data_IF_065196940925
#
_entry.id   IF_065196940925
#
_cell.length_a   1.000
_cell.length_b   1.000
_cell.length_c   1.000
_cell.angle_alpha   90.00
_cell.angle_beta   90.00
_cell.angle_gamma   90.00
#
_symmetry.space_group_name_H-M   'P 1'
#
loop_
_entity.id
_entity.type
_entity.pdbx_description
1 polymer ?
#
# COMPACT_ATOMS: atom_id res chain seq x y z
N UNK A 1 -29.67 -22.59 -10.35
CA UNK A 1 -28.15 -21.48 -10.12
C UNK A 1 -28.68 -20.62 -9.78
N UNK A 2 -29.01 -19.28 -9.78
CA UNK A 2 -29.69 -18.20 -9.55
C UNK A 2 -28.40 -17.10 -10.33
N UNK A 3 -28.69 -16.30 -11.12
CA UNK A 3 -27.84 -15.36 -12.09
C UNK A 3 -27.48 -14.28 -10.86
N UNK A 4 -26.20 -14.25 -10.85
CA UNK A 4 -25.60 -12.90 -9.69
C UNK A 4 -25.99 -12.00 -11.11
N UNK A 5 -26.56 -10.85 -9.87
CA UNK A 5 -26.67 -9.44 -10.76
C UNK A 5 -25.04 -8.75 -10.86
N UNK A 6 -24.91 -8.78 -11.91
CA UNK A 6 -23.66 -7.84 -11.98
C UNK A 6 -24.11 -6.64 -12.14
N UNK A 7 -24.38 -5.62 -10.85
CA UNK A 7 -24.44 -4.41 -10.71
C UNK A 7 -23.26 -3.30 -11.58
N UNK A 8 -24.08 -2.74 -12.69
CA UNK A 8 -23.11 -1.98 -14.01
C UNK A 8 -22.37 -0.94 -12.91
N UNK A 9 -21.34 -1.22 -12.23
CA UNK A 9 -20.62 -0.42 -11.98
C UNK A 9 -19.95 0.49 -12.83
N UNK A 10 -20.76 2.11 -12.38
CA UNK A 10 -20.45 2.86 -13.53
C UNK A 10 -18.66 3.62 -13.26
N UNK A 11 -17.91 3.00 -14.06
CA UNK A 11 -16.78 3.40 -14.44
C UNK A 11 -16.89 4.80 -14.88
N UNK A 12 -16.62 5.68 -13.46
CA UNK A 12 -15.80 7.55 -13.91
C UNK A 12 -14.79 7.38 -13.54
N UNK A 13 -14.06 8.32 -14.60
CA UNK A 13 -12.93 8.76 -14.49
C UNK A 13 -12.49 9.59 -13.15
N UNK A 14 -11.70 9.33 -12.10
CA UNK A 14 -11.52 10.33 -11.01
C UNK A 14 -10.97 11.73 -11.66
N UNK A 15 -11.40 12.68 -11.12
CA UNK A 15 -11.16 14.10 -10.79
C UNK A 15 -9.35 14.51 -10.87
N UNK A 16 -8.88 13.37 -9.30
CA UNK A 16 -7.66 13.73 -8.92
C UNK A 16 -6.99 12.55 -9.80
N UNK A 17 -5.62 12.81 -9.86
CA UNK A 17 -4.68 12.22 -11.00
C UNK A 17 -4.30 11.25 -9.97
N UNK A 18 -3.23 10.66 -10.48
CA UNK A 18 -2.46 9.27 -10.41
C UNK A 18 -1.39 10.09 -9.35
N UNK A 19 -0.55 10.86 -9.73
CA UNK A 19 0.62 11.39 -8.70
C UNK A 19 0.04 12.43 -7.19
N UNK A 20 -1.31 12.79 -7.72
CA UNK A 20 -2.27 13.48 -6.40
C UNK A 20 -2.03 12.18 -5.04
N UNK A 21 -2.97 11.50 -5.74
CA UNK A 21 -2.85 10.34 -4.94
C UNK A 21 -1.84 9.45 -4.20
N UNK A 22 -0.66 9.38 -5.38
CA UNK A 22 0.46 9.06 -4.80
C UNK A 22 1.41 9.62 -3.65
N UNK A 23 0.83 11.13 -3.84
CA UNK A 23 1.90 12.08 -2.94
C UNK A 23 0.74 11.68 -1.78
N UNK A 24 -0.31 11.95 -1.79
CA UNK A 24 -0.98 12.16 -0.34
C UNK A 24 -0.72 10.30 0.06
N UNK A 25 -0.75 9.64 -0.38
CA UNK A 25 -0.08 8.30 0.18
C UNK A 25 1.19 8.21 1.20
N UNK A 26 1.94 8.99 0.71
CA UNK A 26 3.45 9.19 0.71
C UNK A 26 3.49 9.84 1.84
N UNK A 27 2.84 11.41 1.65
CA UNK A 27 2.76 12.58 2.83
C UNK A 27 1.93 11.20 4.41
N UNK A 28 1.03 10.59 4.18
CA UNK A 28 0.30 10.23 4.90
C UNK A 28 1.37 9.07 5.63
N UNK A 29 2.13 8.22 5.04
CA UNK A 29 3.61 7.50 5.86
C UNK A 29 4.66 8.58 6.65
N UNK A 30 4.74 9.36 5.81
CA UNK A 30 5.47 10.60 6.92
C UNK A 30 5.07 11.68 7.46
N UNK A 31 4.18 11.41 7.71
CA UNK A 31 3.24 12.75 8.78
C UNK A 31 2.83 12.47 10.26
N UNK A 32 3.27 11.01 10.55
CA UNK A 32 2.71 10.08 11.66
C UNK A 32 1.45 10.67 12.03
N UNK A 33 0.62 10.95 11.36
CA UNK A 33 -0.62 10.21 11.96
C UNK A 33 -0.73 9.15 12.20
N UNK A 34 -1.83 8.68 13.15
CA UNK A 34 -2.45 7.45 13.88
C UNK A 34 -3.43 6.94 13.02
N UNK A 35 -4.29 7.87 11.90
CA UNK A 35 -5.04 7.42 11.33
C UNK A 35 -5.49 8.04 9.99
N UNK A 36 -5.45 7.38 8.69
CA UNK A 36 -5.54 7.87 7.11
C UNK A 36 -6.56 8.87 7.06
N UNK A 37 -7.50 8.66 7.53
CA UNK A 37 -9.05 9.48 8.12
C UNK A 37 -8.15 10.94 8.30
N UNK A 38 -7.94 10.95 10.15
CA UNK A 38 -7.74 12.16 10.18
C UNK A 38 -6.38 13.02 9.49
N UNK A 39 -5.55 12.22 8.86
CA UNK A 39 -4.51 12.96 8.19
C UNK A 39 -5.09 13.37 7.01
N UNK A 40 -6.75 12.77 5.98
CA UNK A 40 -6.87 13.00 5.06
C UNK A 40 -8.15 14.44 4.84
N UNK A 41 -8.86 14.01 5.96
CA UNK A 41 -10.23 15.02 6.00
C UNK A 41 -9.69 16.40 6.99
N UNK A 42 -8.52 16.09 7.63
CA UNK A 42 -8.06 17.45 8.90
C UNK A 42 -6.80 18.19 7.95
N UNK A 43 -5.77 17.27 8.27
CA UNK A 43 -4.14 17.77 7.40
C UNK A 43 -4.84 18.10 5.90
N UNK A 44 -4.76 17.29 4.98
CA UNK A 44 -4.78 17.16 3.44
C UNK A 44 -5.84 18.30 2.90
N UNK A 45 -7.33 17.83 3.85
CA UNK A 45 -8.76 18.98 3.06
C UNK A 45 -8.70 20.75 3.61
N UNK A 46 -8.21 20.52 4.95
CA UNK A 46 -8.04 22.01 5.33
C UNK A 46 -7.12 22.87 5.40
N UNK A 47 -5.60 22.35 5.34
CA UNK A 47 -4.01 22.86 4.47
C UNK A 47 -3.85 22.75 3.40
N UNK A 48 -4.02 22.10 2.55
CA UNK A 48 -3.64 21.56 1.47
C UNK A 48 -4.71 21.44 0.23
N UNK A 49 -5.21 22.12 -0.01
CA UNK A 49 -6.43 22.85 -0.65
C UNK A 49 -5.83 23.26 -1.99
N UNK A 50 -5.04 24.27 -1.83
CA UNK A 50 -4.40 24.66 -3.33
C UNK A 50 -3.49 23.60 -3.80
N UNK A 51 -2.87 22.52 -3.21
CA UNK A 51 -2.05 21.50 -3.75
C UNK A 51 -3.06 20.43 -4.42
N UNK A 52 -4.23 20.51 -3.50
CA UNK A 52 -5.48 19.44 -4.14
C UNK A 52 -6.32 19.96 -4.44
N UNK A 53 -7.00 21.00 -5.50
CA UNK A 53 -7.72 21.51 -5.73
C UNK A 53 -8.92 20.54 -5.80
N UNK A 54 -8.92 19.30 -6.48
CA UNK A 54 -10.06 18.33 -6.56
C UNK A 54 -9.83 17.18 -5.92
N UNK A 55 -10.02 18.01 -4.65
CA UNK A 55 -9.95 16.54 -3.41
C UNK A 55 -11.14 15.69 -3.50
N UNK A 56 -11.19 14.62 -3.73
CA UNK A 56 -12.15 13.60 -3.29
C UNK A 56 -12.74 13.04 -2.37
N UNK A 57 -14.02 12.88 -2.11
CA UNK A 57 -14.33 12.32 -0.50
C UNK A 57 -13.63 11.21 0.02
N UNK A 58 -13.48 10.84 0.95
CA UNK A 58 -12.71 10.23 2.45
C UNK A 58 -12.77 8.94 1.34
N UNK A 59 -13.96 8.21 1.17
CA UNK A 59 -14.66 6.90 0.69
C UNK A 59 -13.96 6.63 -0.53
N UNK A 60 -13.84 7.42 -1.68
CA UNK A 60 -13.40 7.54 -2.63
C UNK A 60 -12.32 7.58 -3.07
N UNK A 61 -11.62 7.98 -2.15
CA UNK A 61 -9.86 8.23 -2.07
C UNK A 61 -9.85 6.99 -1.55
N UNK A 62 -10.09 6.32 -0.58
CA UNK A 62 -9.80 4.75 -0.19
C UNK A 62 -9.92 4.10 -0.98
N UNK A 63 -11.05 3.67 -2.29
CA UNK A 63 -11.26 3.43 -3.40
C UNK A 63 -10.39 3.58 -4.20
N UNK A 64 -9.64 4.50 -4.58
CA UNK A 64 -8.64 4.87 -5.38
C UNK A 64 -7.08 4.63 -4.88
N UNK A 65 -7.13 4.37 -3.87
CA UNK A 65 -6.03 4.13 -3.37
C UNK A 65 -5.00 2.95 -4.10
N UNK A 66 -6.40 1.90 -4.42
CA UNK A 66 -5.54 0.54 -4.84
C UNK A 66 -5.11 0.79 -6.55
N UNK A 67 -5.45 1.79 -7.19
CA UNK A 67 -4.47 1.98 -8.39
C UNK A 67 -3.17 2.97 -8.12
N UNK A 68 -2.94 3.19 -7.14
CA UNK A 68 -1.44 3.59 -7.06
C UNK A 68 -0.48 2.33 -6.72
N UNK A 69 -0.61 1.56 -6.40
CA UNK A 69 -0.05 0.67 -5.92
C UNK A 69 1.70 0.33 -7.10
N UNK A 70 0.42 -0.44 -8.33
CA UNK A 70 1.39 -0.78 -9.65
C UNK A 70 2.58 0.61 -9.72
N UNK A 71 2.09 1.91 -10.15
CA UNK A 71 2.53 2.91 -9.96
C UNK A 71 3.63 3.30 -8.97
N UNK A 72 3.40 3.37 -7.57
CA UNK A 72 4.02 3.77 -6.22
C UNK A 72 5.48 2.51 -6.89
N UNK A 73 5.36 1.61 -6.88
CA UNK A 73 6.06 0.13 -7.14
C UNK A 73 7.17 0.48 -8.44
N UNK A 74 6.59 1.24 -9.59
CA UNK A 74 7.27 1.82 -10.40
C UNK A 74 7.90 2.81 -10.26
N UNK A 75 7.63 3.59 -9.49
CA UNK A 75 8.52 5.00 -8.97
C UNK A 75 9.68 4.29 -8.03
N UNK A 76 9.53 3.50 -7.11
CA UNK A 76 9.86 3.05 -6.12
C UNK A 76 11.57 2.23 -7.38
N UNK A 77 11.13 1.76 -8.19
CA UNK A 77 11.84 0.96 -9.18
C UNK A 77 12.90 1.98 -9.84
N UNK A 78 12.53 3.57 -9.82
CA UNK A 78 13.27 4.18 -10.45
C UNK A 78 14.22 5.16 -9.68
N UNK A 79 13.91 4.74 -8.22
CA UNK A 79 14.55 5.51 -7.15
C UNK A 79 15.32 4.73 -6.32
N UNK A 80 15.93 3.50 -6.89
CA UNK A 80 17.16 2.73 -6.51
C UNK A 80 18.07 3.18 -6.16
N UNK A 81 18.64 3.17 -5.17
CA UNK A 81 20.11 3.83 -4.83
C UNK A 81 21.29 2.77 -5.64
N UNK A 82 22.42 3.65 -5.32
CA UNK A 82 23.85 2.84 -5.75
C UNK A 82 24.25 1.54 -5.20
N UNK A 83 24.83 0.63 -5.70
CA UNK A 83 25.46 -0.54 -4.58
C UNK A 83 26.84 0.56 -4.27
N UNK A 84 27.04 -0.19 -3.14
CA UNK A 84 27.94 0.53 -2.22
C UNK A 84 29.55 -0.65 -2.40
N UNK A 85 28.74 -1.88 -1.82
CA UNK A 85 29.22 -2.53 -1.89
C UNK A 85 29.16 -3.65 -0.42
N UNK A 86 28.15 -2.65 0.32
CA UNK A 86 27.88 -3.41 1.42
C UNK A 86 26.24 -3.29 1.48
N UNK A 87 24.95 -4.52 2.17
CA UNK A 87 23.92 -4.31 1.61
C UNK A 87 23.75 -4.92 2.33
N UNK A 88 22.41 -4.84 2.92
CA UNK A 88 21.32 -5.38 4.13
C UNK A 88 20.14 -5.77 3.64
N UNK A 89 19.70 -7.24 3.87
CA UNK A 89 18.75 -7.57 3.32
C UNK A 89 17.90 -7.83 4.91
N UNK A 90 16.40 -7.27 4.44
CA UNK A 90 15.39 -7.53 5.66
C UNK A 90 14.48 -8.21 4.94
N UNK A 91 13.93 -9.35 5.73
CA UNK A 91 12.29 -9.81 5.12
C UNK A 91 11.14 -9.77 6.55
N UNK A 92 10.69 -9.08 6.35
CA UNK A 92 9.08 -8.38 6.95
C UNK A 92 7.48 -9.31 6.88
N UNK A 93 7.58 -9.99 7.42
CA UNK A 93 6.34 -10.97 7.42
C UNK A 93 5.10 -9.90 7.12
N UNK A 94 4.30 -10.05 5.78
CA UNK A 94 3.10 -9.39 6.03
C UNK A 94 1.90 -10.45 5.99
N UNK A 95 1.38 -10.23 7.19
CA UNK A 95 0.30 -11.02 7.60
C UNK A 95 -1.04 -10.75 7.44
N UNK A 96 -1.43 -12.08 6.77
CA UNK A 96 -3.14 -11.77 5.54
C UNK A 96 -3.96 -12.28 6.70
N UNK A 97 -3.53 -13.09 7.91
CA UNK A 97 -4.82 -13.12 8.96
C UNK A 97 -3.73 -13.69 10.27
N UNK A 98 -4.83 -14.31 11.22
CA UNK A 98 -4.41 -15.08 12.46
C UNK A 98 -4.40 -16.55 11.59
N UNK A 99 -3.03 -16.75 12.75
CA UNK A 99 -3.19 -18.53 12.33
C UNK A 99 -4.18 -19.60 12.73
N UNK A 100 -4.90 -19.11 13.52
CA UNK A 100 -6.24 -20.17 13.59
C UNK A 100 -7.33 -19.87 13.32
N UNK A 101 -7.53 -18.59 12.05
CA UNK A 101 -8.19 -18.15 10.80
C UNK A 101 -8.07 -18.58 9.91
N UNK A 102 -6.48 -19.56 9.37
CA UNK A 102 -6.24 -20.02 8.12
C UNK A 102 -7.16 -21.00 7.11
N UNK A 103 -7.82 -21.74 7.84
CA UNK A 103 -9.02 -22.42 6.76
C UNK A 103 -10.09 -21.93 6.54
N UNK A 104 -10.16 -20.64 7.53
CA UNK A 104 -11.35 -19.72 7.21
C UNK A 104 -10.98 -18.66 5.72
N UNK A 105 -9.85 -18.64 5.91
CA UNK A 105 -9.51 -17.27 4.87
C UNK A 105 -9.42 -17.21 3.27
N UNK A 106 -10.14 -16.52 3.10
CA UNK A 106 -11.03 -16.73 1.59
C UNK A 106 -10.07 -15.69 0.44
N UNK A 107 -9.57 -14.52 1.21
CA UNK A 107 -9.26 -13.23 -0.13
C UNK A 107 -8.16 -13.70 -0.85
N UNK A 108 -6.87 -14.10 0.44
CA UNK A 108 -5.45 -14.85 -0.49
C UNK A 108 -5.27 -16.10 -0.67
N UNK A 109 -6.27 -17.17 -0.47
CA UNK A 109 -6.54 -18.22 -1.08
C UNK A 109 -5.71 -18.73 -1.92
N UNK A 110 -4.58 -19.97 -1.88
CA UNK A 110 -4.12 -20.25 -2.56
C UNK A 110 -2.73 -19.70 -3.24
N UNK A 111 -2.67 -18.06 -2.68
CA UNK A 111 -1.41 -17.01 -2.98
C UNK A 111 -0.71 -17.39 -1.31
N UNK A 112 -1.44 -16.54 -0.41
CA UNK A 112 -0.67 -16.67 0.94
C UNK A 112 -0.26 -18.08 1.74
N UNK A 113 1.06 -18.19 1.80
CA UNK A 113 1.51 -19.51 2.96
C UNK A 113 1.81 -19.61 4.52
N UNK A 114 1.70 -20.55 4.78
CA UNK A 114 2.32 -20.58 5.69
C UNK A 114 3.67 -20.54 6.12
N UNK A 115 4.43 -18.87 6.43
CA UNK A 115 5.78 -19.34 6.72
C UNK A 115 6.62 -18.75 8.38
N UNK A 116 7.85 -19.13 8.60
CA UNK A 116 8.02 -18.57 9.78
C UNK A 116 9.45 -17.77 9.78
N UNK A 117 9.12 -16.70 11.05
CA UNK A 117 10.36 -15.67 11.48
C UNK A 117 11.24 -16.35 12.85
N UNK A 118 11.40 -15.46 13.29
CA UNK A 118 12.26 -15.71 14.63
C UNK A 118 11.43 -15.88 15.61
N UNK A 119 10.51 -15.06 15.62
CA UNK A 119 9.10 -14.68 16.19
C UNK A 119 7.78 -15.21 16.29
N UNK A 120 7.98 -16.35 15.42
CA UNK A 120 6.64 -17.45 15.20
C UNK A 120 6.41 -17.78 13.64
N UNK A 121 5.53 -18.52 14.22
CA UNK A 121 4.94 -19.05 12.65
C UNK A 121 3.73 -17.80 11.80
N UNK A 122 3.29 -17.46 10.92
CA UNK A 122 2.36 -16.79 10.33
C UNK A 122 1.65 -16.98 8.62
N UNK A 123 0.90 -16.82 8.33
CA UNK A 123 0.07 -17.00 7.29
C UNK A 123 0.08 -15.68 6.68
N UNK A 124 0.49 -15.31 5.18
CA UNK A 124 0.94 -14.79 4.49
C UNK A 124 2.01 -14.55 3.84
N UNK A 125 2.76 -12.99 3.29
CA UNK A 125 3.21 -13.11 2.49
C UNK A 125 4.93 -12.53 3.28
N UNK A 126 6.38 -13.01 2.47
CA UNK A 126 7.47 -12.18 2.78
C UNK A 126 7.21 -11.46 2.03
N UNK A 127 8.01 -9.78 2.03
CA UNK A 127 8.48 -8.74 2.01
C UNK A 127 10.27 -8.79 2.30
N UNK A 128 10.34 -8.94 1.64
CA UNK A 128 12.24 -8.74 1.15
C UNK A 128 12.70 -7.52 0.36
N UNK A 129 13.49 -6.95 1.54
CA UNK A 129 13.63 -5.21 1.19
C UNK A 129 15.13 -5.36 1.07
N UNK A 130 16.00 -4.98 -0.09
CA UNK A 130 17.27 -4.90 -0.13
C UNK A 130 18.00 -3.60 0.34
N UNK A 131 18.70 -2.83 1.22
CA UNK A 131 19.17 -1.53 1.18
C UNK A 131 20.81 -1.53 1.23
N UNK A 132 21.12 -0.48 0.97
CA UNK A 132 22.61 -0.19 0.98
C UNK A 132 22.69 0.51 2.39
N UNK A 133 24.14 0.72 2.76
CA UNK A 133 24.94 1.33 4.10
C UNK A 133 24.08 2.37 4.19
N UNK A 134 23.91 3.20 3.19
CA UNK A 134 23.28 5.15 3.08
C UNK A 134 21.50 4.58 3.34
N UNK A 135 21.30 3.56 3.59
CA UNK A 135 19.95 3.03 3.94
C UNK A 135 18.84 3.22 2.39
N UNK A 136 19.71 3.59 0.98
CA UNK A 136 18.72 3.47 0.30
C UNK A 136 18.67 2.52 -0.63
N UNK A 137 17.38 2.17 -1.24
CA UNK A 137 16.65 1.23 -1.90
C UNK A 137 17.43 0.36 -3.26
N UNK A 138 17.82 -1.02 -3.14
CA UNK A 138 18.27 -1.76 -4.24
C UNK A 138 17.55 -2.61 -4.70
N UNK A 139 16.52 -2.92 -4.06
CA UNK A 139 15.86 -4.39 -4.19
C UNK A 139 14.55 -4.21 -3.37
N UNK A 140 13.65 -5.21 -3.76
CA UNK A 140 12.21 -5.24 -3.08
C UNK A 140 11.16 -6.46 -3.68
#
# INVERSE_FOLDING_TARGET
>A
MQPIILSKKRIRQSVMSLSEIMTIIILSHSSNYRTFKKFYTGFIAEYHGKAFPDLVSHNRFIELKASALIPLCHYLNQKKGKATGITFVDSTPIKVCDNRRIHSHKVFKKLAKRGKNSTGWFYGFKLHIIINDHGELLAF
#
